data_IF_577889438892
#
_entry.id   IF_577889438892
#
_cell.length_a   1.000
_cell.length_b   1.000
_cell.length_c   1.000
_cell.angle_alpha   90.00
_cell.angle_beta   90.00
_cell.angle_gamma   90.00
#
_symmetry.space_group_name_H-M   'P 1'
#
loop_
_entity.id
_entity.type
_entity.pdbx_description
1 polymer ?
#
# COMPACT_ATOMS: atom_id res chain seq x y z
N UNK A 1 4.69 19.84 0.38
CA UNK A 1 3.92 19.54 -0.44
C UNK A 1 2.96 19.43 0.31
N UNK A 2 1.59 19.65 -0.72
CA UNK A 2 0.51 19.93 0.15
C UNK A 2 -0.29 17.64 -0.66
N UNK A 3 -0.58 17.00 0.32
CA UNK A 3 -1.25 16.03 0.34
C UNK A 3 -2.34 15.49 -0.43
N UNK A 4 -2.64 15.03 -1.92
CA UNK A 4 -4.05 15.05 -2.23
C UNK A 4 -5.43 14.95 -1.15
N UNK A 5 -6.35 15.40 -1.53
CA UNK A 5 -7.70 15.65 -0.88
C UNK A 5 -8.30 14.01 -1.58
N UNK A 6 -8.53 13.21 -0.62
CA UNK A 6 -9.78 12.17 -0.07
C UNK A 6 -10.65 12.25 0.33
N UNK A 7 -11.95 11.18 0.06
CA UNK A 7 -12.85 10.96 0.51
C UNK A 7 -12.92 9.52 1.50
N UNK A 8 -13.56 10.13 2.95
CA UNK A 8 -13.99 8.64 3.72
C UNK A 8 -15.37 8.40 3.93
N UNK A 9 -15.66 7.56 3.65
CA UNK A 9 -17.12 6.88 4.18
C UNK A 9 -16.94 5.52 5.24
N UNK A 10 -17.75 5.57 6.06
CA UNK A 10 -18.23 4.80 6.96
C UNK A 10 -19.70 4.14 6.89
N UNK A 11 -19.68 2.48 6.31
CA UNK A 11 -20.78 1.36 6.01
C UNK A 11 -21.26 1.22 6.90
N UNK A 12 -22.55 0.87 7.23
CA UNK A 12 -23.12 -0.42 7.87
C UNK A 12 -23.01 -1.98 7.34
N UNK A 13 -22.05 -2.88 7.50
CA UNK A 13 -22.36 -3.91 6.96
C UNK A 13 -23.58 -4.57 7.21
N UNK A 14 -23.78 -4.14 8.27
CA UNK A 14 -25.42 -5.53 8.71
C UNK A 14 -27.06 -4.26 7.59
N UNK A 15 -26.69 -3.44 6.82
CA UNK A 15 -27.54 -2.78 6.29
C UNK A 15 -27.97 -3.46 5.08
N UNK A 16 -27.24 -4.53 4.81
CA UNK A 16 -27.50 -5.55 3.06
C UNK A 16 -28.17 -6.87 4.13
N UNK A 17 -29.40 -6.21 4.22
CA UNK A 17 -30.35 -7.40 4.65
C UNK A 17 -31.18 -8.81 3.88
N UNK A 18 -30.37 -8.48 2.57
CA UNK A 18 -31.46 -9.30 1.84
C UNK A 18 -30.34 -10.68 0.75
N UNK A 19 -29.11 -10.55 0.64
CA UNK A 19 -28.13 -10.58 0.08
C UNK A 19 -27.09 -11.83 0.87
N UNK A 20 -27.64 -13.09 0.84
CA UNK A 20 -26.31 -13.90 1.73
C UNK A 20 -25.54 -14.30 0.69
N UNK A 21 -25.17 -14.15 -0.45
CA UNK A 21 -24.28 -14.34 -1.31
C UNK A 21 -22.85 -14.03 -0.79
N UNK A 22 -22.72 -12.72 -0.55
CA UNK A 22 -21.78 -11.59 -0.24
C UNK A 22 -21.35 -10.91 0.95
N UNK A 23 -20.35 -11.26 1.31
CA UNK A 23 -19.88 -10.87 3.17
C UNK A 23 -20.76 -9.18 3.34
N UNK A 24 -20.28 -8.59 2.61
CA UNK A 24 -20.38 -6.80 2.80
C UNK A 24 -20.99 -6.81 1.82
N UNK A 25 -21.70 -5.20 1.80
CA UNK A 25 -21.53 -4.32 0.46
C UNK A 25 -20.38 -4.29 -0.43
N UNK A 26 -19.10 -3.88 0.33
CA UNK A 26 -18.22 -3.08 -0.38
C UNK A 26 -17.59 -5.00 -1.15
N UNK A 27 -17.94 -5.82 -0.88
CA UNK A 27 -17.67 -7.09 -1.54
C UNK A 27 -18.26 -7.07 -2.49
N UNK A 28 -19.95 -7.18 -2.67
CA UNK A 28 -20.66 -7.36 -3.61
C UNK A 28 -20.24 -6.45 -5.10
N UNK A 29 -20.01 -4.82 -4.40
CA UNK A 29 -20.00 -3.57 -5.56
C UNK A 29 -18.52 -4.19 -5.79
N UNK A 30 -17.39 -4.75 -4.99
CA UNK A 30 -16.15 -5.01 -5.54
C UNK A 30 -16.49 -6.19 -6.84
N UNK A 31 -17.19 -6.95 -6.54
CA UNK A 31 -17.35 -8.24 -7.87
C UNK A 31 -18.23 -7.52 -8.59
N UNK A 32 -19.62 -6.82 -9.14
CA UNK A 32 -19.75 -6.44 -9.79
C UNK A 32 -18.78 -5.39 -10.87
N UNK A 33 -18.40 -4.48 -10.30
CA UNK A 33 -16.90 -3.70 -10.58
C UNK A 33 -16.01 -4.51 -11.34
N UNK A 34 -15.33 -5.83 -10.86
CA UNK A 34 -14.29 -6.63 -11.07
C UNK A 34 -15.19 -7.32 -12.91
N UNK A 35 -16.62 -7.60 -12.61
CA UNK A 35 -17.39 -8.00 -13.74
C UNK A 35 -17.17 -7.61 -15.07
N UNK A 36 -17.97 -6.05 -14.73
CA UNK A 36 -17.87 -4.73 -15.60
C UNK A 36 -16.58 -4.36 -16.52
N UNK A 37 -15.54 -4.70 -15.09
CA UNK A 37 -14.29 -4.20 -16.08
C UNK A 37 -13.69 -5.43 -17.09
N UNK A 38 -13.91 -6.64 -16.77
CA UNK A 38 -13.98 -7.78 -17.68
C UNK A 38 -14.52 -7.75 -18.74
N UNK A 39 -15.60 -7.07 -19.05
CA UNK A 39 -16.14 -6.72 -19.70
C UNK A 39 -15.37 -6.42 -21.47
N UNK A 40 -14.87 -4.96 -20.81
CA UNK A 40 -14.19 -4.31 -21.28
C UNK A 40 -14.72 -3.64 -22.28
N UNK A 41 -15.70 -3.00 -22.31
CA UNK A 41 -16.63 -2.37 -22.34
C UNK A 41 -16.18 -0.95 -21.71
N UNK A 42 -15.82 0.42 -22.33
CA UNK A 42 -15.43 1.64 -21.76
C UNK A 42 -16.67 1.96 -20.93
N UNK A 43 -17.87 1.93 -21.74
CA UNK A 43 -19.01 2.63 -21.07
C UNK A 43 -19.46 2.00 -20.23
N UNK A 44 -18.81 0.81 -19.64
CA UNK A 44 -19.46 -0.15 -18.21
C UNK A 44 -18.53 -0.18 -17.37
N UNK A 45 -17.05 0.10 -17.76
CA UNK A 45 -15.58 -0.05 -17.11
C UNK A 45 -16.09 1.39 -15.43
N UNK A 46 -16.94 1.35 -14.95
CA UNK A 46 -16.67 1.97 -14.11
C UNK A 46 -18.07 1.72 -12.95
N UNK A 47 -18.33 1.53 -11.56
CA UNK A 47 -19.65 1.50 -10.64
C UNK A 47 -19.70 2.16 -9.80
N UNK A 48 -21.09 2.76 -9.42
CA UNK A 48 -21.33 4.20 -8.62
C UNK A 48 -21.11 4.09 -7.22
N UNK A 49 -20.83 4.16 -5.99
CA UNK A 49 -21.06 3.91 -4.98
C UNK A 49 -21.69 5.12 -3.96
N UNK A 50 -22.66 5.06 -3.45
CA UNK A 50 -23.48 5.81 -3.10
C UNK A 50 -23.81 6.73 -1.31
N UNK A 51 -23.53 7.10 -0.93
CA UNK A 51 -24.10 7.67 0.74
C UNK A 51 -25.51 7.81 0.24
N UNK A 52 -25.75 7.29 1.29
CA UNK A 52 -27.69 7.28 2.04
C UNK A 52 -28.12 8.70 2.63
N UNK A 53 -28.78 9.17 2.39
CA UNK A 53 -29.68 9.99 3.32
C UNK A 53 -29.82 9.33 4.45
N UNK A 54 -29.67 9.33 5.76
CA UNK A 54 -30.31 8.68 7.19
C UNK A 54 -31.34 9.58 7.31
N UNK A 55 -31.75 10.60 7.29
CA UNK A 55 -32.86 11.16 7.82
C UNK A 55 -33.23 12.30 6.93
N UNK A 56 -34.70 12.56 6.84
CA UNK A 56 -35.17 13.65 6.20
C UNK A 56 -34.47 14.99 6.88
N UNK A 57 -34.29 14.75 8.16
CA UNK A 57 -33.80 16.02 9.17
C UNK A 57 -32.52 16.32 9.13
N UNK A 58 -31.79 15.46 8.76
CA UNK A 58 -30.34 16.21 8.19
C UNK A 58 -30.06 17.08 7.41
N UNK A 59 -29.02 17.86 7.64
CA UNK A 59 -29.28 19.38 6.70
C UNK A 59 -28.16 18.22 5.23
N UNK A 60 -28.05 19.09 4.24
CA UNK A 60 -27.78 18.54 3.03
C UNK A 60 -26.65 18.28 3.03
N UNK A 61 -25.93 17.48 2.07
CA UNK A 61 -24.55 17.30 2.13
C UNK A 61 -24.20 18.47 1.62
N UNK A 62 -22.80 19.04 1.50
CA UNK A 62 -22.34 20.21 0.89
C UNK A 62 -21.69 19.57 -0.63
N UNK A 63 -22.21 19.23 -1.69
CA UNK A 63 -21.46 18.24 -2.60
C UNK A 63 -20.77 19.62 -3.20
N UNK A 64 -20.71 20.49 -3.34
CA UNK A 64 -19.62 21.36 -4.31
C UNK A 64 -18.69 21.38 -3.51
N UNK A 65 -18.24 21.01 -2.50
CA UNK A 65 -16.73 20.96 -1.68
C UNK A 65 -16.31 19.57 -2.03
N UNK A 66 -16.80 18.56 -2.25
CA UNK A 66 -16.25 17.24 -2.56
C UNK A 66 -16.26 17.37 -4.25
N UNK A 67 -16.96 17.43 -5.17
CA UNK A 67 -16.51 18.84 -6.42
C UNK A 67 -15.37 19.52 -6.71
N UNK A 68 -15.01 19.86 -5.87
CA UNK A 68 -14.03 21.43 -6.16
C UNK A 68 -12.98 20.38 -5.19
N UNK A 69 -12.97 19.65 -4.59
CA UNK A 69 -11.44 18.77 -4.09
C UNK A 69 -11.39 17.62 -4.65
N UNK A 70 -12.41 17.06 -5.46
CA UNK A 70 -12.09 16.48 -7.06
C UNK A 70 -11.41 16.87 -7.90
N UNK A 71 -11.97 18.17 -8.27
CA UNK A 71 -11.44 19.10 -9.29
C UNK A 71 -10.09 19.62 -9.23
N UNK A 72 -9.67 19.96 -8.23
CA UNK A 72 -8.01 20.40 -7.87
C UNK A 72 -7.45 19.46 -7.85
N UNK A 73 -7.58 18.03 -7.16
CA UNK A 73 -6.60 16.93 -7.36
C UNK A 73 -6.34 16.48 -8.98
N UNK A 74 -7.35 16.36 -9.54
CA UNK A 74 -7.22 16.52 -11.18
C UNK A 74 -6.78 17.12 -12.27
N UNK A 75 -6.27 18.55 -11.38
CA UNK A 75 -5.62 19.95 -11.73
C UNK A 75 -4.14 19.81 -11.79
N UNK A 76 -4.16 19.31 -10.48
CA UNK A 76 -2.67 19.00 -10.12
C UNK A 76 -2.25 17.45 -10.90
N UNK A 77 -3.28 16.46 -11.22
CA UNK A 77 -2.24 15.36 -11.90
C UNK A 77 -2.47 14.29 -10.61
N UNK A 78 -3.20 14.48 -9.32
CA UNK A 78 -3.38 13.25 -8.53
C UNK A 78 -4.77 12.73 -8.69
N UNK A 79 -4.86 11.39 -8.16
CA UNK A 79 -5.48 10.72 -8.12
C UNK A 79 -6.32 10.92 -6.80
N UNK A 80 -7.97 10.83 -6.93
CA UNK A 80 -8.84 10.89 -5.69
C UNK A 80 -9.43 9.76 -5.33
N UNK A 81 -9.12 9.06 -4.17
CA UNK A 81 -9.37 8.13 -3.17
C UNK A 81 -10.33 8.39 -2.88
N UNK A 82 -11.25 7.36 -2.61
CA UNK A 82 -12.66 6.68 -1.33
C UNK A 82 -12.10 5.65 -0.64
N UNK A 83 -12.34 6.20 0.89
CA UNK A 83 -11.46 5.21 1.63
C UNK A 83 -13.06 4.55 2.15
N UNK A 84 -13.42 3.44 2.19
CA UNK A 84 -14.73 2.86 2.81
C UNK A 84 -14.55 2.04 3.87
N UNK A 85 -14.95 1.64 4.81
CA UNK A 85 -14.21 1.50 5.52
C UNK A 85 -15.45 0.69 6.57
N UNK A 86 -15.76 -0.29 7.47
CA UNK A 86 -16.56 -0.85 8.24
C UNK A 86 -16.13 -1.13 9.93
N UNK A 87 -14.94 -0.32 10.01
CA UNK A 87 -13.72 -0.66 11.03
C UNK A 87 -13.48 -2.07 11.41
N UNK A 88 -13.69 -3.00 10.43
CA UNK A 88 -13.12 -4.81 10.24
C UNK A 88 -12.37 -4.25 8.96
N UNK A 89 -12.85 -4.06 7.90
CA UNK A 89 -12.40 -3.88 6.46
C UNK A 89 -12.03 -2.61 6.30
N UNK A 90 -10.45 -2.11 5.84
CA UNK A 90 -10.54 -1.08 4.76
C UNK A 90 -10.12 -1.31 3.13
N UNK A 91 -10.86 -0.51 2.71
CA UNK A 91 -10.92 -0.37 1.09
C UNK A 91 -10.42 0.71 0.47
N UNK A 92 -9.86 0.71 -0.37
CA UNK A 92 -9.34 1.88 -1.32
C UNK A 92 -10.05 1.71 -2.92
N UNK A 93 -10.55 2.87 -3.09
CA UNK A 93 -11.90 2.84 -4.43
C UNK A 93 -10.84 4.42 -5.28
N UNK A 94 -10.73 4.33 -6.79
CA UNK A 94 -10.08 5.56 -7.48
C UNK A 94 -11.28 6.11 -7.55
N UNK A 95 -11.84 7.49 -7.61
CA UNK A 95 -12.77 8.17 -7.80
C UNK A 95 -12.32 9.02 -9.26
N UNK A 96 -13.36 8.91 -10.18
CA UNK A 96 -13.49 9.49 -11.44
C UNK A 96 -14.19 10.89 -11.34
N UNK A 97 -15.26 11.15 -10.82
CA UNK A 97 -15.90 11.59 -10.48
C UNK A 97 -16.77 11.64 -9.52
N UNK A 98 -17.79 12.37 -8.77
CA UNK A 98 -18.67 12.84 -7.96
C UNK A 98 -19.96 13.49 -9.25
N UNK A 99 -21.24 12.59 -8.30
CA UNK A 99 -22.68 12.64 -8.97
C UNK A 99 -23.80 13.20 -7.58
N UNK A 100 -24.56 14.34 -8.15
CA UNK A 100 -25.57 14.40 -7.12
C UNK A 100 -27.14 13.20 -7.34
N UNK A 101 -27.26 12.98 -9.00
CA UNK A 101 -27.71 12.26 -9.63
C UNK A 101 -26.93 11.50 -10.61
N UNK A 102 -28.07 10.25 -10.74
CA UNK A 102 -27.30 9.08 -11.88
C UNK A 102 -28.40 8.32 -12.05
N UNK A 103 -28.07 8.18 -13.40
CA UNK A 103 -29.56 7.71 -14.16
C UNK A 103 -29.17 6.37 -14.96
N UNK A 104 -27.81 5.68 -14.84
CA UNK A 104 -27.24 4.82 -15.40
C UNK A 104 -27.18 3.78 -13.89
N UNK A 105 -29.16 3.28 -13.81
CA UNK A 105 -28.69 2.42 -12.39
C UNK A 105 -28.39 1.15 -12.83
N UNK A 106 -27.91 0.81 -13.75
CA UNK A 106 -27.46 -0.66 -14.59
C UNK A 106 -25.83 -0.75 -13.22
N UNK A 107 -25.32 0.59 -13.45
CA UNK A 107 -23.94 0.76 -12.94
C UNK A 107 -24.00 1.03 -11.53
N UNK A 108 -25.36 0.30 -10.46
CA UNK A 108 -25.81 0.85 -9.05
C UNK A 108 -25.97 -0.28 -8.75
N UNK A 109 -25.85 -0.63 -6.89
CA UNK A 109 -26.08 -1.76 -6.84
C UNK A 109 -27.21 -1.73 -6.50
N UNK A 110 -28.27 -2.68 -6.56
CA UNK A 110 -29.92 -2.57 -6.30
C UNK A 110 -30.20 -2.09 -4.92
N UNK A 111 -29.10 -2.46 -3.96
CA UNK A 111 -29.17 -1.82 -2.46
C UNK A 111 -30.25 -0.84 -2.75
N UNK A 112 -29.78 0.37 -3.53
CA UNK A 112 -29.96 1.81 -3.85
C UNK A 112 -31.36 2.02 -4.29
N UNK A 113 -32.25 1.17 -4.49
CA UNK A 113 -33.65 1.04 -5.39
C UNK A 113 -34.30 1.69 -4.42
N UNK A 114 -34.68 2.92 -4.93
CA UNK A 114 -35.84 3.83 -4.03
C UNK A 114 -35.11 4.21 -2.79
N UNK A 115 -34.32 4.41 -2.69
CA UNK A 115 -33.57 4.91 -1.48
C UNK A 115 -32.39 6.36 -2.14
N UNK A 116 -33.29 7.52 -1.35
CA UNK A 116 -32.22 8.75 -1.01
C UNK A 116 -31.24 8.61 -1.25
N UNK A 117 -29.88 8.96 -2.14
CA UNK A 117 -28.64 9.18 -2.35
C UNK A 117 -28.23 10.52 -1.94
N UNK A 118 -27.33 11.00 -1.29
CA UNK A 118 -27.39 12.28 -1.32
C UNK A 118 -25.79 12.91 -2.61
N UNK A 119 -25.34 11.68 -2.40
CA UNK A 119 -23.66 11.78 -3.19
C UNK A 119 -23.41 10.85 -3.71
N UNK A 120 -23.13 10.38 -4.79
CA UNK A 120 -22.50 8.98 -6.07
C UNK A 120 -20.93 9.40 -6.00
N UNK A 121 -20.36 8.76 -6.30
CA UNK A 121 -18.78 8.57 -6.62
C UNK A 121 -18.67 7.31 -7.47
N UNK A 122 -18.35 8.15 -8.56
CA UNK A 122 -18.12 6.91 -9.94
C UNK A 122 -16.85 6.48 -9.92
N UNK A 123 -16.48 5.28 -9.26
CA UNK A 123 -15.43 4.29 -9.30
C UNK A 123 -15.19 3.43 -10.55
N UNK A 124 -13.40 3.59 -10.49
CA UNK A 124 -12.91 3.18 -11.88
C UNK A 124 -12.10 2.33 -11.24
N UNK A 125 -11.72 1.89 -10.19
CA UNK A 125 -10.84 0.98 -9.40
C UNK A 125 -11.12 0.68 -8.23
N UNK A 126 -10.56 -0.12 -7.46
CA UNK A 126 -11.34 -0.45 -5.82
C UNK A 126 -10.69 -2.11 -5.48
N UNK A 127 -9.76 -1.99 -4.04
CA UNK A 127 -8.97 -2.75 -4.22
C UNK A 127 -9.29 -3.04 -2.42
N UNK A 128 -8.87 -3.94 -1.73
CA UNK A 128 -9.24 -4.31 -0.09
C UNK A 128 -7.62 -4.12 0.16
N UNK A 129 -7.35 -3.28 1.41
CA UNK A 129 -6.16 -3.18 1.65
C UNK A 129 -5.98 -3.84 2.98
N UNK A 130 -7.05 -3.59 3.75
CA UNK A 130 -6.85 -4.30 5.32
C UNK A 130 -7.98 -5.57 5.44
N UNK A 131 -8.00 -6.38 6.03
CA UNK A 131 -9.27 -7.05 6.37
C UNK A 131 -9.52 -7.68 8.25
N UNK A 132 -8.68 -7.14 8.77
CA UNK A 132 -8.19 -6.91 9.97
C UNK A 132 -8.51 -5.96 10.84
N UNK A 133 -8.79 -5.99 12.24
CA UNK A 133 -9.20 -4.78 13.14
C UNK A 133 -8.21 -3.91 13.55
N UNK A 134 -7.08 -4.28 13.88
CA UNK A 134 -5.61 -3.97 14.40
C UNK A 134 -5.51 -3.17 12.96
N UNK A 135 -4.91 -3.53 11.66
CA UNK A 135 -4.63 -2.68 10.67
C UNK A 135 -5.87 -1.99 10.31
N UNK A 136 -6.63 -2.26 9.96
CA UNK A 136 -8.06 -1.41 9.25
C UNK A 136 -7.73 -0.05 10.43
N UNK A 137 -7.46 -0.18 11.51
CA UNK A 137 -7.17 0.72 12.71
C UNK A 137 -5.89 1.81 12.15
N UNK A 138 -4.73 1.06 12.26
CA UNK A 138 -3.56 1.44 11.62
C UNK A 138 -3.57 2.67 10.43
N UNK A 139 -4.99 1.89 9.69
CA UNK A 139 -5.06 2.83 8.19
C UNK A 139 -5.92 4.01 8.73
N UNK A 140 -6.86 3.74 9.33
CA UNK A 140 -7.93 4.90 10.01
C UNK A 140 -6.86 5.70 10.59
N UNK A 141 -6.17 5.57 11.39
CA UNK A 141 -5.12 6.38 12.06
C UNK A 141 -4.17 7.65 11.42
N UNK A 142 -3.84 7.20 10.18
CA UNK A 142 -3.24 8.44 9.06
C UNK A 142 -3.99 9.14 8.80
N UNK A 143 -5.86 8.99 8.21
CA UNK A 143 -6.32 10.23 7.94
C UNK A 143 -6.53 10.99 8.85
N UNK A 144 -6.72 12.29 8.41
CA UNK A 144 -6.92 13.54 9.10
C UNK A 144 -7.74 14.15 8.08
N UNK A 145 -8.19 15.14 8.93
CA UNK A 145 -8.78 16.63 8.01
C UNK A 145 -8.50 17.76 8.82
N UNK A 146 -8.42 18.54 8.28
CA UNK A 146 -7.66 19.88 8.63
C UNK A 146 -7.32 20.72 7.00
N UNK A 147 -8.58 20.78 6.23
CA UNK A 147 -8.59 21.47 5.14
C UNK A 147 -9.58 22.38 4.71
N UNK A 148 -9.39 23.13 3.65
CA UNK A 148 -10.33 24.31 3.46
C UNK A 148 -11.67 23.94 3.16
N UNK A 149 -12.30 22.58 2.94
CA UNK A 149 -13.39 22.52 2.71
C UNK A 149 -14.35 22.12 3.57
N UNK A 150 -13.92 21.93 4.66
CA UNK A 150 -14.37 21.17 5.71
C UNK A 150 -14.33 22.14 6.94
N UNK A 151 -15.13 22.37 8.19
CA UNK A 151 -15.05 22.84 9.37
C UNK A 151 -14.57 22.26 10.47
N UNK A 152 -13.85 21.30 10.26
CA UNK A 152 -13.40 20.29 11.13
C UNK A 152 -11.32 20.25 11.43
N UNK A 153 -10.93 20.18 12.41
CA UNK A 153 -9.79 19.93 12.50
C UNK A 153 -9.53 18.64 13.64
N UNK A 154 -9.53 17.49 12.92
CA UNK A 154 -9.19 16.23 12.86
C UNK A 154 -7.86 15.43 12.80
N UNK A 155 -7.13 15.66 14.00
CA UNK A 155 -5.98 14.86 13.46
C UNK A 155 -5.59 13.60 13.35
N UNK A 156 -6.68 12.60 13.26
CA UNK A 156 -6.97 11.15 12.90
C UNK A 156 -8.18 10.68 13.36
N UNK A 157 -8.70 9.67 12.40
CA UNK A 157 -9.77 9.09 12.23
C UNK A 157 -9.34 7.47 12.96
N UNK A 158 -10.67 7.77 13.90
CA UNK A 158 -10.80 6.05 15.23
C UNK A 158 -11.91 5.67 14.82
N UNK A 159 -12.06 4.14 15.59
CA UNK A 159 -13.94 4.02 15.70
C UNK A 159 -14.64 4.34 16.65
N UNK A 160 -13.44 5.52 17.54
CA UNK A 160 -15.12 6.24 18.95
C UNK A 160 -15.09 7.36 18.54
N UNK A 161 -14.54 8.34 17.56
CA UNK A 161 -15.06 9.34 16.85
C UNK A 161 -16.81 9.51 17.01
N UNK A 162 -16.83 10.21 17.60
CA UNK A 162 -18.69 10.40 17.55
C UNK A 162 -19.56 11.44 16.95
N UNK A 163 -20.56 11.38 16.40
CA UNK A 163 -21.01 12.68 16.00
C UNK A 163 -20.44 13.28 14.68
N UNK A 164 -19.96 12.51 14.18
CA UNK A 164 -18.89 12.64 12.43
C UNK A 164 -20.31 12.48 11.20
N UNK A 165 -20.43 13.79 10.41
CA UNK A 165 -21.02 12.94 9.40
C UNK A 165 -20.07 12.69 8.12
N UNK A 166 -20.56 11.58 7.63
CA UNK A 166 -19.38 10.92 6.47
C UNK A 166 -20.61 11.32 5.32
N UNK A 167 -19.51 11.50 3.85
CA UNK A 167 -18.24 11.39 3.52
C UNK A 167 -17.92 12.20 4.43
N UNK A 168 -16.40 12.02 5.13
CA UNK A 168 -15.31 13.54 5.28
C UNK A 168 -14.58 13.41 4.31
N UNK A 169 -13.66 14.92 3.61
CA UNK A 169 -12.90 15.35 3.07
C UNK A 169 -11.86 14.69 3.70
N UNK A 170 -10.57 13.98 3.38
CA UNK A 170 -9.52 13.79 4.24
C UNK A 170 -8.44 14.08 3.46
N UNK A 171 -7.13 14.13 4.08
CA UNK A 171 -6.12 13.53 3.84
C UNK A 171 -5.39 12.26 4.19
N UNK A 172 -4.37 11.98 3.37
CA UNK A 172 -3.40 10.34 4.33
C UNK A 172 -2.23 11.44 4.34
N UNK A 173 -1.65 10.31 5.14
CA UNK A 173 -0.46 10.79 6.22
C UNK A 173 0.30 9.80 4.78
N UNK A 174 -0.10 8.29 4.80
CA UNK A 174 0.54 7.78 4.11
C UNK A 174 1.57 7.59 2.94
N UNK A 175 0.43 8.63 2.28
CA UNK A 175 0.53 8.93 0.99
C UNK A 175 0.82 8.16 -0.02
N UNK A 176 0.44 6.91 0.30
CA UNK A 176 0.22 5.63 -0.80
C UNK A 176 -0.23 5.80 -2.04
N UNK A 177 0.65 5.44 -2.97
CA UNK A 177 0.50 5.52 -4.37
C UNK A 177 -0.36 4.05 -4.33
N UNK A 178 -1.54 4.07 -3.98
CA UNK A 178 -2.46 2.83 -4.90
C UNK A 178 -2.31 2.52 -5.76
N UNK A 179 -2.36 3.28 -6.85
CA UNK A 179 -3.44 3.26 -8.44
C UNK A 179 -1.83 3.27 -9.42
N UNK A 180 -0.75 3.60 -8.96
CA UNK A 180 -0.04 3.85 -9.70
C UNK A 180 0.62 2.72 -10.84
N UNK A 181 0.77 2.97 -12.09
CA UNK A 181 1.26 2.41 -13.07
C UNK A 181 2.28 1.77 -13.13
N UNK A 182 2.74 0.71 -12.91
CA UNK A 182 3.73 -0.11 -13.47
C UNK A 182 3.55 -0.33 -15.14
N UNK A 183 4.56 0.52 -15.35
CA UNK A 183 4.58 1.11 -17.65
C UNK A 183 4.19 -0.50 -17.91
N UNK A 184 4.77 -1.66 -17.79
CA UNK A 184 4.08 -2.60 -17.81
C UNK A 184 3.10 -3.61 -18.28
N UNK A 185 1.90 -2.95 -17.52
CA UNK A 185 0.50 -3.93 -17.07
C UNK A 185 -0.18 -2.69 -16.81
N UNK A 186 -0.98 -1.73 -17.76
CA UNK A 186 -2.03 -0.76 -17.62
C UNK A 186 -3.88 -1.38 -16.82
N UNK A 187 -3.12 -2.68 -16.04
CA UNK A 187 -4.62 -3.17 -15.44
C UNK A 187 -4.81 -2.91 -14.48
N UNK A 188 -6.49 -2.80 -14.40
CA UNK A 188 -7.16 -2.17 -12.70
C UNK A 188 -6.88 -3.21 -12.07
N UNK A 189 -6.52 -3.07 -10.59
CA UNK A 189 -6.14 -3.55 -9.59
C UNK A 189 -7.45 -4.25 -9.56
N UNK A 190 -8.14 -4.08 -9.16
CA UNK A 190 -9.93 -4.81 -9.08
C UNK A 190 -9.64 -6.40 -9.96
N UNK A 191 -8.84 -6.14 -11.21
CA UNK A 191 -8.80 -7.10 -12.41
C UNK A 191 -7.41 -8.38 -11.79
N UNK A 192 -6.92 -7.57 -10.90
CA UNK A 192 -5.88 -8.29 -10.40
C UNK A 192 -6.19 -9.49 -9.19
N UNK A 193 -5.18 -10.18 -8.63
CA UNK A 193 -5.71 -11.25 -7.82
C UNK A 193 -5.03 -10.68 -6.19
N UNK A 194 -6.44 -10.57 -5.45
CA UNK A 194 -6.41 -10.10 -4.06
C UNK A 194 -6.32 -11.29 -3.02
N UNK A 195 -5.60 -11.81 -2.57
CA UNK A 195 -5.53 -13.21 -1.23
C UNK A 195 -6.42 -12.75 -0.74
N UNK A 196 -7.26 -11.27 -0.14
CA UNK A 196 -7.58 -10.78 1.39
C UNK A 196 -9.38 -11.20 0.72
N UNK A 197 -9.49 -11.25 -0.72
CA UNK A 197 -10.47 -11.26 -1.50
C UNK A 197 -10.91 -12.54 -1.66
N UNK A 198 -9.92 -13.07 -2.19
CA UNK A 198 -10.13 -14.35 -2.99
C UNK A 198 -10.32 -15.44 -1.99
N UNK A 199 -9.10 -15.57 -0.76
CA UNK A 199 -9.08 -16.65 0.09
C UNK A 199 -9.48 -16.25 1.77
N UNK A 200 -10.16 -15.57 2.37
CA UNK A 200 -10.47 -14.62 2.68
C UNK A 200 -10.07 -15.05 4.55
N UNK A 201 -10.55 -16.31 4.50
CA UNK A 201 -10.43 -17.34 5.82
C UNK A 201 -8.84 -18.02 5.89
N UNK A 202 -8.32 -18.43 4.61
CA UNK A 202 -7.14 -19.10 5.16
C UNK A 202 -6.21 -18.33 4.88
N UNK A 203 -6.54 -16.98 4.00
CA UNK A 203 -5.52 -15.08 3.74
C UNK A 203 -4.94 -14.89 5.40
N UNK A 204 -6.39 -14.48 6.16
CA UNK A 204 -6.53 -14.07 7.20
C UNK A 204 -5.89 -15.03 7.84
N UNK A 205 -5.87 -15.86 8.23
CA UNK A 205 -4.76 -17.05 9.00
C UNK A 205 -3.15 -16.99 8.86
N UNK A 206 -3.59 -16.96 7.20
CA UNK A 206 -1.42 -16.72 6.96
C UNK A 206 -1.40 -15.34 7.28
N UNK A 207 -1.89 -14.32 7.11
CA UNK A 207 -2.17 -12.99 7.74
C UNK A 207 -1.26 -12.48 8.76
N UNK A 208 -2.04 -13.14 10.61
CA UNK A 208 -2.30 -13.43 11.02
C UNK A 208 -0.78 -14.49 11.85
N UNK A 209 -0.48 -15.56 10.94
CA UNK A 209 0.76 -16.00 11.53
C UNK A 209 1.85 -15.01 11.07
N UNK A 210 1.89 -14.26 10.13
CA UNK A 210 2.82 -13.69 9.23
C UNK A 210 3.13 -12.84 10.61
N UNK A 211 1.97 -11.75 10.85
CA UNK A 211 2.09 -10.96 11.87
C UNK A 211 2.09 -11.32 13.11
N UNK A 212 2.51 -11.88 13.79
CA UNK A 212 2.58 -12.97 15.05
C UNK A 212 3.98 -13.48 15.23
N UNK A 213 4.47 -14.69 14.43
CA UNK A 213 5.21 -15.32 14.55
C UNK A 213 6.54 -14.66 13.49
N UNK A 214 6.29 -13.85 12.47
CA UNK A 214 7.84 -13.50 11.82
C UNK A 214 8.09 -12.17 11.70
N UNK A 215 6.70 -11.08 11.37
CA UNK A 215 7.16 -9.58 11.76
C UNK A 215 6.14 -9.34 12.18
N UNK A 216 6.09 -8.57 13.90
CA UNK A 216 5.34 -7.74 15.17
C UNK A 216 4.55 -6.91 13.91
N UNK A 217 3.29 -6.50 14.75
CA UNK A 217 2.56 -5.79 14.12
C UNK A 217 2.74 -3.97 13.83
N UNK A 218 3.73 -4.13 15.46
CA UNK A 218 4.30 -2.73 14.95
C UNK A 218 5.57 -2.04 13.36
N UNK A 219 6.19 -3.58 12.81
CA UNK A 219 6.96 -3.78 11.76
C UNK A 219 5.94 -3.75 10.84
N UNK A 220 4.89 -4.97 10.78
CA UNK A 220 4.25 -5.03 9.64
C UNK A 220 3.59 -3.72 9.05
N UNK A 221 3.07 -3.26 9.98
CA UNK A 221 2.35 -1.55 10.50
C UNK A 221 3.14 -0.75 9.03
N UNK A 222 4.89 -1.15 8.88
CA UNK A 222 5.43 -0.22 8.41
C UNK A 222 5.75 -0.78 7.06
N UNK A 223 5.24 -1.60 6.43
CA UNK A 223 5.22 -1.93 5.45
C UNK A 223 4.17 -1.53 3.95
N UNK A 224 4.93 -1.44 3.22
CA UNK A 224 3.79 -0.80 2.26
C UNK A 224 2.37 -1.67 2.06
N UNK A 225 1.39 -1.47 1.87
CA UNK A 225 0.15 -2.34 0.87
C UNK A 225 0.23 -3.05 -0.01
N UNK A 226 1.28 -2.76 -0.71
CA UNK A 226 1.69 -3.96 -2.15
C UNK A 226 2.54 -5.28 -1.21
N UNK A 227 3.36 -4.52 -0.76
CA UNK A 227 4.61 -5.65 -0.23
C UNK A 227 3.63 -6.84 1.10
N UNK A 228 2.86 -6.10 1.64
CA UNK A 228 1.83 -6.56 2.48
C UNK A 228 1.15 -8.10 1.64
N UNK A 229 0.52 -7.34 0.88
CA UNK A 229 0.01 -8.43 0.07
C UNK A 229 0.23 -9.52 -0.61
N UNK A 230 1.79 -8.54 -1.18
CA UNK A 230 3.04 -10.03 -2.36
C UNK A 230 3.66 -11.26 -1.12
N UNK A 231 3.68 -10.26 0.23
CA UNK A 231 4.33 -11.53 1.31
C UNK A 231 2.83 -12.46 1.28
N UNK A 232 2.09 -12.14 1.70
CA UNK A 232 0.62 -13.07 1.91
C UNK A 232 0.49 -13.79 1.02
N UNK A 233 0.84 -13.56 -0.45
CA UNK A 233 0.48 -14.23 -1.63
C UNK A 233 1.22 -15.67 -1.43
N UNK A 234 2.63 -15.11 -1.26
CA UNK A 234 3.85 -16.38 -1.69
C UNK A 234 3.53 -16.75 -0.65
N UNK A 235 3.23 -16.65 1.27
CA UNK A 235 2.98 -17.36 2.20
C UNK A 235 1.83 -18.22 1.45
N UNK A 236 0.74 -17.72 1.47
CA UNK A 236 -0.52 -18.60 0.89
C UNK A 236 0.01 -19.77 -0.24
N UNK A 237 0.70 -19.34 -1.17
CA UNK A 237 1.60 -20.38 -2.09
C UNK A 237 2.09 -21.29 -1.90
N UNK A 238 3.29 -20.86 -1.29
CA UNK A 238 4.13 -21.89 -0.67
C UNK A 238 3.12 -23.43 0.81
N UNK A 239 1.97 -22.53 1.57
CA UNK A 239 1.34 -23.41 2.13
C UNK A 239 0.31 -24.09 1.65
N UNK A 240 -0.34 -23.57 0.06
CA UNK A 240 -1.33 -24.93 -0.76
C UNK A 240 -0.43 -25.61 -1.47
N UNK A 241 0.25 -25.53 -1.99
CA UNK A 241 1.55 -26.44 -2.92
C UNK A 241 2.10 -27.54 -2.05
N UNK A 242 2.37 -28.33 -2.85
CA UNK A 242 3.51 -29.42 -2.54
C UNK A 242 4.96 -29.05 -2.97
N UNK A 243 5.79 -28.89 -1.83
CA UNK A 243 7.25 -28.20 -1.85
C UNK A 243 8.04 -29.09 -2.94
N UNK A 244 7.60 -30.03 -3.49
CA UNK A 244 8.09 -30.85 -4.28
C UNK A 244 8.61 -30.04 -5.63
N UNK A 245 7.53 -29.07 -6.04
CA UNK A 245 7.81 -28.43 -7.40
C UNK A 245 8.84 -27.73 -7.25
N UNK A 246 9.74 -28.10 -8.57
CA UNK A 246 10.97 -26.83 -9.10
C UNK A 246 10.40 -25.61 -9.02
N UNK A 247 9.12 -25.28 -10.00
CA UNK A 247 9.01 -23.89 -10.74
C UNK A 247 8.36 -23.28 -9.19
N UNK A 248 7.88 -23.97 -8.51
CA UNK A 248 7.98 -23.30 -7.03
C UNK A 248 8.57 -22.55 -6.18
N UNK A 249 9.93 -23.42 -5.81
CA UNK A 249 11.29 -23.08 -5.48
C UNK A 249 11.46 -21.29 -6.06
N UNK A 250 11.67 -21.25 -7.47
CA UNK A 250 12.27 -20.19 -8.08
C UNK A 250 11.16 -18.86 -8.08
N UNK A 251 9.67 -19.65 -7.93
CA UNK A 251 8.97 -18.14 -7.68
C UNK A 251 9.38 -17.80 -5.68
N UNK A 252 9.55 -18.82 -4.95
CA UNK A 252 9.56 -18.16 -3.85
C UNK A 252 11.03 -17.55 -3.55
N UNK A 253 11.96 -17.78 -4.06
CA UNK A 253 13.05 -16.91 -4.52
C UNK A 253 12.97 -15.10 -5.20
N UNK A 254 12.36 -15.00 -6.29
CA UNK A 254 12.30 -14.04 -6.82
C UNK A 254 10.90 -13.36 -6.10
N UNK A 255 9.76 -14.14 -5.41
CA UNK A 255 9.11 -13.26 -4.77
C UNK A 255 9.89 -12.81 -3.61
N UNK A 256 10.95 -12.99 -3.12
CA UNK A 256 11.13 -12.76 -2.00
C UNK A 256 12.16 -11.55 -1.75
N UNK A 257 12.95 -11.80 -2.77
CA UNK A 257 13.82 -10.80 -3.19
C UNK A 257 13.24 -9.52 -3.85
N UNK A 258 12.25 -9.60 -4.63
CA UNK A 258 11.13 -8.19 -4.96
C UNK A 258 10.65 -7.85 -3.30
N UNK A 259 10.33 -8.16 -2.17
CA UNK A 259 10.57 -7.96 -1.52
C UNK A 259 11.03 -7.55 -0.50
N UNK A 260 12.31 -7.63 -0.29
CA UNK A 260 13.75 -7.48 -0.39
C UNK A 260 14.09 -5.87 -0.78
N UNK A 261 14.12 -5.93 -2.01
CA UNK A 261 14.36 -4.85 -2.95
C UNK A 261 13.33 -3.85 -2.76
N UNK A 262 11.62 -4.12 -2.39
CA UNK A 262 10.65 -2.89 -2.35
C UNK A 262 11.01 -2.10 -0.28
N UNK A 263 11.84 -2.81 -0.07
CA UNK A 263 12.05 -2.47 1.47
C UNK A 263 12.86 -1.73 1.50
N UNK A 264 14.21 -2.14 0.83
CA UNK A 264 15.08 -1.54 0.80
C UNK A 264 14.78 0.20 -0.16
N UNK A 265 13.73 0.35 -0.94
CA UNK A 265 13.76 1.06 -1.47
C UNK A 265 12.86 1.86 -0.73
N UNK A 266 11.79 1.55 0.34
CA UNK A 266 11.20 2.66 1.01
C UNK A 266 11.99 2.95 2.10
N UNK A 267 13.06 2.44 2.34
CA UNK A 267 14.07 2.81 3.65
C UNK A 267 15.36 3.68 2.80
N UNK A 268 16.30 2.52 2.39
CA UNK A 268 17.23 3.01 2.67
C UNK A 268 17.52 4.13 1.33
N UNK A 269 16.60 3.63 0.35
CA UNK A 269 16.67 4.53 -1.27
C UNK A 269 15.89 5.66 -0.70
N UNK A 270 14.71 5.62 0.11
CA UNK A 270 13.37 6.93 0.45
C UNK A 270 14.93 7.99 1.17
N UNK A 271 15.47 7.29 2.45
CA UNK A 271 16.56 8.02 3.15
C UNK A 271 17.47 8.90 1.89
N UNK A 272 17.70 8.14 1.06
CA UNK A 272 19.10 9.46 -0.02
C UNK A 272 17.92 10.08 -0.57
N UNK A 273 16.76 9.57 -1.80
CA UNK A 273 15.93 10.52 -1.98
C UNK A 273 15.83 12.15 -0.85
N UNK A 274 15.92 11.64 -0.11
CA UNK A 274 15.19 12.93 1.51
C UNK A 274 16.62 13.36 1.56
N UNK A 275 17.91 12.80 1.49
CA UNK A 275 18.93 14.08 2.55
C UNK A 275 20.15 13.79 1.52
N UNK A 276 19.90 13.19 0.14
CA UNK A 276 21.71 13.37 -0.75
C UNK A 276 21.08 13.16 -2.09
N UNK A 277 19.79 13.48 -2.35
CA UNK A 277 19.16 13.36 -3.80
C UNK A 277 20.02 14.06 -4.74
N UNK A 278 20.14 15.04 -4.09
CA UNK A 278 21.10 15.97 -5.32
C UNK A 278 22.37 15.55 -6.30
N UNK A 279 23.23 14.83 -5.39
CA UNK A 279 24.31 14.65 -5.53
C UNK A 279 24.49 13.59 -6.42
N UNK A 280 23.09 12.20 -6.25
CA UNK A 280 23.11 11.62 -6.91
C UNK A 280 22.18 11.33 -7.96
N UNK A 281 22.95 10.68 -9.45
CA UNK A 281 22.10 10.87 -11.03
C UNK A 281 21.85 9.31 -11.22
N UNK A 282 20.47 9.12 -11.73
CA UNK A 282 19.84 8.32 -12.08
C UNK A 282 19.14 8.00 -13.91
N UNK A 283 20.07 7.16 -14.62
CA UNK A 283 19.57 7.26 -15.96
C UNK A 283 18.10 7.25 -16.04
N UNK A 284 18.10 6.69 -17.47
CA UNK A 284 16.64 6.48 -17.68
C UNK A 284 15.64 4.82 -17.68
N UNK A 285 17.26 4.26 -17.03
CA UNK A 285 16.64 2.90 -16.84
C UNK A 285 16.69 2.72 -15.32
N UNK A 286 16.87 3.83 -14.58
CA UNK A 286 16.73 3.54 -12.82
C UNK A 286 18.51 3.14 -12.37
N UNK A 287 19.56 2.96 -13.45
CA UNK A 287 21.16 2.65 -12.73
C UNK A 287 21.47 4.09 -12.52
N UNK A 288 22.33 4.09 -11.42
CA UNK A 288 22.89 5.29 -11.03
C UNK A 288 24.25 5.20 -11.78
N UNK A 289 24.32 6.56 -11.97
CA UNK A 289 25.33 7.40 -13.17
C UNK A 289 26.11 8.20 -12.01
N UNK A 290 27.68 8.04 -12.06
CA UNK A 290 28.57 8.51 -11.37
C UNK A 290 28.24 10.48 -11.45
N UNK A 291 27.77 10.62 -12.55
CA UNK A 291 28.36 12.16 -13.44
C UNK A 291 26.68 12.50 -13.98
N UNK A 292 26.44 14.07 -14.08
CA UNK A 292 25.42 14.07 -15.03
C UNK A 292 25.41 13.95 -16.25
N UNK A 293 24.79 12.96 -16.85
CA UNK A 293 24.79 12.66 -18.23
C UNK A 293 23.81 13.53 -19.26
N UNK A 294 23.74 13.55 -20.15
CA UNK A 294 22.34 13.86 -21.26
C UNK A 294 21.39 12.90 -21.01
N UNK A 295 19.84 12.97 -20.07
CA UNK A 295 18.71 12.15 -20.01
C UNK A 295 19.15 11.32 -18.36
N UNK A 296 20.25 11.99 -17.65
CA UNK A 296 20.08 11.44 -16.34
C UNK A 296 19.57 12.29 -15.48
N UNK A 297 18.70 11.80 -14.70
CA UNK A 297 18.13 12.87 -13.54
C UNK A 297 18.67 12.70 -11.90
N UNK A 298 18.53 13.36 -11.48
CA UNK A 298 18.57 13.64 -9.93
C UNK A 298 18.09 12.57 -9.18
N UNK A 299 18.25 11.61 -8.26
CA UNK A 299 17.57 10.61 -7.44
C UNK A 299 16.17 11.23 -7.05
N UNK A 300 16.22 12.31 -6.48
CA UNK A 300 15.04 13.12 -6.21
C UNK A 300 13.89 13.07 -6.91
N UNK A 301 14.04 13.18 -8.09
CA UNK A 301 13.19 13.16 -8.96
C UNK A 301 12.66 11.99 -9.82
N UNK A 302 13.44 11.02 -9.68
CA UNK A 302 13.47 9.74 -10.09
C UNK A 302 12.34 9.33 -9.02
N UNK A 303 10.97 8.87 -9.78
CA UNK A 303 9.55 7.99 -9.57
C UNK A 303 9.87 6.72 -9.24
N UNK A 304 10.57 5.90 -10.03
CA UNK A 304 10.87 4.41 -9.90
C UNK A 304 12.03 3.83 -8.93
N UNK A 305 11.80 2.83 -8.62
CA UNK A 305 12.41 2.11 -7.37
C UNK A 305 13.95 1.48 -8.04
N UNK A 306 15.17 1.48 -7.61
CA UNK A 306 15.80 0.85 -7.85
C UNK A 306 16.07 -0.45 -7.33
N UNK A 307 16.62 -1.11 -8.71
CA UNK A 307 17.49 -2.75 -8.40
C UNK A 307 17.66 -2.70 -7.09
N UNK A 308 17.63 -4.17 -6.68
CA UNK A 308 18.68 -4.86 -5.88
C UNK A 308 19.84 -5.08 -6.21
N UNK A 309 20.22 -4.86 -7.38
CA UNK A 309 21.68 -5.17 -7.38
C UNK A 309 22.12 -4.13 -7.59
N UNK A 310 21.32 -2.88 -8.05
CA UNK A 310 21.79 -0.97 -8.11
C UNK A 310 22.01 -0.89 -6.61
N UNK A 311 21.23 -1.03 -5.44
CA UNK A 311 21.14 -1.25 -3.88
C UNK A 311 22.92 -2.07 -3.73
N UNK A 312 22.75 -2.82 -4.06
CA UNK A 312 23.94 -4.09 -3.40
C UNK A 312 25.26 -3.49 -4.00
N UNK A 313 25.37 -2.72 -5.47
CA UNK A 313 26.60 -2.17 -5.93
C UNK A 313 26.60 -0.81 -5.43
N UNK A 314 26.40 -0.03 -4.85
CA UNK A 314 26.29 1.37 -3.93
C UNK A 314 26.43 0.73 -2.69
N UNK A 315 26.34 -0.23 -1.65
CA UNK A 315 26.49 -0.39 -0.60
C UNK A 315 27.56 -1.21 -0.86
N UNK A 316 28.36 -1.82 -1.56
CA UNK A 316 29.59 -2.70 -1.63
C UNK A 316 30.62 -1.49 -2.02
N UNK A 317 30.43 -0.80 -2.79
CA UNK A 317 31.23 0.15 -3.56
C UNK A 317 30.71 1.91 -3.49
N UNK A 318 31.15 2.19 -2.10
CA UNK A 318 29.99 3.89 -1.98
C UNK A 318 30.94 5.22 -2.51
N UNK A 319 32.05 4.32 -2.71
CA UNK A 319 32.95 5.54 -3.82
C UNK A 319 33.03 5.47 -5.34
N UNK A 320 31.49 5.03 -6.10
CA UNK A 320 30.99 4.92 -7.34
C UNK A 320 30.29 6.28 -6.83
N UNK A 321 29.72 6.90 -6.16
CA UNK A 321 28.99 8.17 -6.19
C UNK A 321 30.51 9.18 -5.50
N UNK A 322 31.19 9.49 -6.55
CA UNK A 322 32.26 10.58 -6.61
C UNK A 322 31.37 11.96 -5.91
N UNK A 323 30.55 12.46 -6.11
CA UNK A 323 29.81 13.26 -5.68
C UNK A 323 29.47 13.59 -3.85
N UNK A 324 29.29 12.36 -3.36
CA UNK A 324 28.88 11.91 -1.96
C UNK A 324 29.51 11.04 -1.43
N UNK A 325 29.79 11.59 -0.02
CA UNK A 325 30.27 10.56 1.03
C UNK A 325 29.04 10.09 1.79
N UNK A 326 28.81 8.65 1.65
CA UNK A 326 27.38 8.31 2.01
C UNK A 326 27.52 8.13 3.54
N UNK A 327 28.50 7.50 4.23
CA UNK A 327 28.82 7.84 5.55
C UNK A 327 28.76 9.06 6.33
N UNK A 328 28.72 9.95 5.80
CA UNK A 328 28.67 11.34 6.30
C UNK A 328 27.00 11.93 5.92
N UNK A 329 26.30 11.21 4.88
CA UNK A 329 25.12 11.22 4.41
C UNK A 329 24.03 10.30 5.92
N UNK A 330 24.48 9.05 6.18
CA UNK A 330 23.95 8.51 6.97
C UNK A 330 24.59 8.67 8.33
N UNK A 331 25.12 9.85 8.76
CA UNK A 331 25.61 9.65 9.99
C UNK A 331 24.13 10.10 10.92
N UNK A 332 23.54 10.78 11.03
CA UNK A 332 21.96 10.72 11.72
C UNK A 332 21.27 9.06 11.82
N UNK A 333 21.71 7.96 11.08
CA UNK A 333 21.69 6.78 11.08
C UNK A 333 22.25 5.84 10.96
N UNK A 334 23.49 6.17 11.29
CA UNK A 334 24.83 5.31 11.61
C UNK A 334 24.37 3.83 11.90
N UNK A 335 23.71 3.10 12.70
CA UNK A 335 23.47 2.02 12.92
C UNK A 335 22.60 1.40 11.88
N UNK A 336 21.69 2.06 11.36
CA UNK A 336 21.05 1.48 9.87
C UNK A 336 21.79 1.22 8.69
N UNK A 337 22.51 2.24 8.25
CA UNK A 337 23.65 1.96 7.68
C UNK A 337 24.73 1.07 7.23
N UNK A 338 25.44 0.88 8.95
CA UNK A 338 26.31 0.02 9.08
C UNK A 338 25.52 -1.16 9.32
N UNK A 339 24.65 -1.70 9.48
CA UNK A 339 23.88 -2.84 9.18
C UNK A 339 23.62 -3.28 7.70
N UNK A 340 23.14 -1.85 6.61
CA UNK A 340 22.83 -1.77 5.60
C UNK A 340 24.39 -2.19 4.78
N UNK A 341 25.24 -1.92 4.82
CA UNK A 341 26.47 -2.55 4.79
C UNK A 341 27.52 -3.42 5.00
N UNK A 342 27.08 -4.54 6.24
CA UNK A 342 27.79 -5.01 6.16
C UNK A 342 26.90 -6.19 6.79
N UNK A 343 26.24 -6.29 7.63
CA UNK A 343 25.31 -7.35 8.18
C UNK A 343 24.02 -7.77 6.80
N UNK A 344 23.68 -6.89 6.14
CA UNK A 344 22.71 -7.15 5.41
C UNK A 344 23.86 -7.75 3.85
N UNK A 345 24.99 -7.03 3.55
CA UNK A 345 25.62 -7.97 2.60
C UNK A 345 26.22 -9.16 2.86
N UNK A 346 26.99 -9.35 4.22
CA UNK A 346 26.72 -10.74 4.71
C UNK A 346 25.75 -11.71 4.88
N UNK A 347 24.53 -11.74 5.11
CA UNK A 347 23.02 -12.25 4.91
C UNK A 347 22.95 -12.22 3.49
N UNK A 348 23.04 -11.44 2.38
CA UNK A 348 22.55 -11.78 1.12
C UNK A 348 23.38 -12.44 -0.03
N UNK A 349 24.69 -11.95 0.06
CA UNK A 349 25.46 -11.92 -0.88
C UNK A 349 25.96 -13.51 -1.42
N UNK A 350 26.14 -13.70 -2.58
CA UNK A 350 25.83 -15.02 -2.66
C UNK A 350 24.56 -16.20 -2.45
N UNK A 351 23.76 -15.65 -1.76
CA UNK A 351 22.59 -16.69 -1.89
C UNK A 351 21.74 -15.97 -2.80
N UNK A 352 21.52 -15.49 -3.59
CA UNK A 352 20.29 -14.84 -4.55
C UNK A 352 21.19 -15.34 -5.90
N UNK A 353 22.54 -15.07 -6.46
CA UNK A 353 23.16 -15.47 -7.49
C UNK A 353 23.16 -17.86 -7.13
N UNK A 354 22.13 -18.14 -7.88
CA UNK A 354 21.89 -19.34 -7.89
C UNK A 354 22.30 -19.32 -10.35
N UNK A 355 23.25 -20.11 -10.13
CA UNK A 355 23.65 -20.43 -11.35
C UNK A 355 22.61 -21.72 -12.02
N UNK A 356 21.74 -22.18 -11.29
CA UNK A 356 21.60 -23.14 -10.98
C UNK A 356 19.90 -23.63 -10.47
N UNK A 357 19.57 -25.00 -10.71
CA UNK A 357 18.00 -25.42 -10.40
C UNK A 357 17.92 -24.98 -9.11
N UNK A 358 17.06 -24.24 -8.33
CA UNK A 358 16.67 -23.87 -7.06
C UNK A 358 16.03 -24.59 -6.12
N UNK A 359 16.90 -25.43 -5.35
CA UNK A 359 16.00 -26.67 -4.36
C UNK A 359 15.34 -25.76 -3.20
N UNK A 360 14.46 -26.95 -2.45
CA UNK A 360 13.64 -26.61 -1.75
C UNK A 360 14.28 -25.95 -0.33
N UNK A 361 15.49 -26.32 -0.08
CA UNK A 361 16.56 -25.78 1.08
C UNK A 361 16.88 -24.71 0.72
N UNK A 362 17.34 -24.31 -0.55
CA UNK A 362 17.72 -22.65 -0.92
C UNK A 362 16.19 -21.77 -0.70
N UNK A 363 15.37 -21.81 -1.03
CA UNK A 363 14.21 -20.98 -0.98
C UNK A 363 14.17 -20.91 -0.01
N UNK A 364 13.44 -22.02 1.16
CA UNK A 364 13.45 -21.92 2.54
C UNK A 364 14.68 -21.23 3.31
N UNK A 365 15.56 -21.29 3.02
CA UNK A 365 16.70 -20.79 3.64
C UNK A 365 16.46 -18.86 3.09
N UNK A 366 16.21 -18.48 1.78
CA UNK A 366 15.81 -16.93 1.56
C UNK A 366 14.91 -16.61 2.33
N UNK A 367 13.81 -17.19 2.18
CA UNK A 367 12.30 -16.92 3.41
C UNK A 367 13.03 -17.10 4.96
N UNK A 368 13.73 -17.75 5.32
CA UNK A 368 13.99 -17.77 6.43
C UNK A 368 14.98 -16.44 7.22
N UNK A 369 16.26 -16.07 6.38
CA UNK A 369 16.94 -14.83 6.10
C UNK A 369 16.14 -13.80 6.23
N UNK A 370 15.14 -13.14 5.10
CA UNK A 370 14.72 -12.33 5.06
C UNK A 370 13.66 -12.38 6.38
N UNK A 371 12.58 -12.66 6.67
CA UNK A 371 11.36 -13.02 7.33
C UNK A 371 11.71 -12.93 8.73
N UNK A 372 13.82 -14.02 9.47
CA UNK A 372 13.57 -14.09 10.70
C UNK A 372 12.67 -15.29 10.76
N UNK A 373 13.24 -16.47 10.46
CA UNK A 373 12.00 -18.00 11.57
C UNK A 373 13.01 -17.91 12.26
N UNK A 374 12.67 -17.85 13.66
CA UNK A 374 13.77 -18.28 14.84
C UNK A 374 14.81 -17.66 14.79
N UNK A 375 15.15 -16.23 14.13
CA UNK A 375 15.94 -15.20 14.23
C UNK A 375 15.40 -13.67 13.64
N UNK A 376 16.30 -12.95 14.09
CA UNK A 376 15.72 -11.81 13.96
C UNK A 376 16.02 -11.49 12.13
N UNK A 377 15.02 -11.61 11.39
CA UNK A 377 14.60 -11.01 9.97
C UNK A 377 15.24 -10.07 9.83
N UNK A 378 15.77 -10.08 7.97
CA UNK A 378 16.78 -8.69 7.37
C UNK A 378 15.20 -7.49 7.49
N UNK A 379 13.99 -8.25 7.05
CA UNK A 379 12.69 -6.73 7.34
C UNK A 379 12.82 -6.22 8.49
N UNK A 380 12.68 -6.86 9.61
CA UNK A 380 12.55 -6.25 11.07
C UNK A 380 13.74 -5.45 11.52
N UNK A 381 15.00 -5.78 11.33
CA UNK A 381 16.01 -5.19 11.07
C UNK A 381 16.07 -4.06 10.28
N UNK A 382 15.95 -4.14 9.17
CA UNK A 382 15.62 -2.81 8.41
C UNK A 382 14.67 -1.40 8.67
N UNK A 383 13.47 -2.29 9.08
CA UNK A 383 12.43 -1.13 9.81
C UNK A 383 12.76 -0.73 11.16
N UNK A 384 13.26 -1.40 11.83
CA UNK A 384 13.33 -1.33 13.82
C UNK A 384 14.76 -0.05 13.38
N UNK A 385 15.48 -0.48 12.60
CA UNK A 385 17.09 0.49 12.46
C UNK A 385 16.55 2.13 12.12
N UNK A 386 15.62 1.67 10.97
CA UNK A 386 15.31 3.12 9.76
C UNK A 386 14.16 4.08 10.89
N UNK A 387 13.41 3.04 11.39
CA UNK A 387 12.23 3.80 12.33
C UNK A 387 12.85 3.87 13.73
N UNK A 388 14.33 3.56 13.81
CA UNK A 388 14.83 3.87 15.22
C UNK A 388 13.98 4.79 16.24
N UNK A 389 13.80 5.83 16.03
CA UNK A 389 13.15 7.43 16.85
C UNK A 389 11.68 6.74 17.02
N UNK A 390 10.90 6.12 16.45
CA UNK A 390 9.60 5.49 16.49
C UNK A 390 9.40 4.30 18.01
N UNK A 391 10.84 3.43 17.66
CA UNK A 391 10.61 2.45 18.24
C UNK A 391 11.22 2.60 19.62
N UNK A 392 12.68 3.16 19.84
CA UNK A 392 12.86 3.57 21.05
C UNK A 392 11.62 4.20 22.19
N UNK A 393 10.54 5.25 21.47
CA UNK A 393 9.82 5.76 22.39
C UNK A 393 8.82 4.78 22.97
N UNK A 394 8.37 4.07 21.86
CA UNK A 394 6.85 3.15 22.20
C UNK A 394 7.16 1.65 22.52
N UNK A 395 8.84 1.04 22.09
CA UNK A 395 8.48 -0.59 22.67
C UNK A 395 9.73 -0.85 23.13
N UNK A 396 10.60 -0.05 23.81
CA UNK A 396 11.82 -0.94 24.47
C UNK A 396 12.04 0.14 26.06
N UNK A 397 11.21 0.89 26.88
CA UNK A 397 11.49 1.39 28.11
C UNK A 397 11.04 0.36 29.26
N UNK A 398 10.28 -0.52 28.73
CA UNK A 398 9.18 -1.76 29.51
C UNK A 398 10.33 -2.85 29.59
N UNK A 399 11.34 -3.19 28.87
CA UNK A 399 12.03 -4.59 28.90
C UNK A 399 13.84 -4.17 28.68
N UNK A 400 13.89 -3.40 29.29
CA UNK A 400 15.59 -3.49 30.02
C UNK A 400 15.17 -3.15 31.30
#
# INVERSE_FOLDING_TARGET
MQNPFSFYVVFNPLLNGENQNYKTQAHEFFHKLKHNLKTGDPGRSHFYWGKLKMSKHESDLEFEKFKKAQEFNQSLGYHTHLFISDFHHFWVAKVESVHQEVYDKENTLPFYDGKEVEIWFKITDMDLVSSEYVETGYYLEQLYAKNEFMNLDIDSINPYLSGLRYPLIVQDRLNEQYFTHSEVDQRPRALGGNPLIESPKESGRVASNVQTYVLPPAIYGKLSERLKKKLISIEMEIYKNDNSKHDLHEKIVGNYEEILESVLNTTFVKYLKEEVSEDIYVDAQGKIVSEAKFGARPLKNYEGNLSLNEIYGLLESPEKVKSCNLDLAFQRKAAFFKFCRTELLELTQNKFDSSGPINQKEAMMVRNIILGVGCKGVINSLICLFHDDEFMDSYFRKVA
#
